data_IF_430395170334
#
_entry.id   IF_430395170334
#
_cell.length_a   1.000
_cell.length_b   1.000
_cell.length_c   1.000
_cell.angle_alpha   90.00
_cell.angle_beta   90.00
_cell.angle_gamma   90.00
#
_symmetry.space_group_name_H-M   'P 1'
#
loop_
_entity.id
_entity.type
_entity.pdbx_description
1 polymer ?
2 non-polymer ?
3 non-polymer ?
4 non-polymer ?
5 non-polymer ?
6 water ?
#
# COMPACT_ATOMS: atom_id res chain seq x y z
N UNK A 5 -25.96 5.74 -4.62
CA UNK A 5 -24.98 5.66 -5.74
C UNK A 5 -23.82 6.65 -5.59
N UNK A 6 -22.61 6.13 -5.72
CA UNK A 6 -21.41 6.95 -5.62
C UNK A 6 -21.24 7.82 -6.85
N UNK A 7 -20.92 9.11 -6.66
CA UNK A 7 -20.67 10.01 -7.77
C UNK A 7 -19.24 9.81 -8.29
N UNK A 8 -19.10 8.87 -9.23
CA UNK A 8 -17.77 8.47 -9.72
C UNK A 8 -17.00 9.62 -10.37
N UNK A 9 -17.71 10.57 -10.95
CA UNK A 9 -17.08 11.75 -11.54
C UNK A 9 -16.51 12.72 -10.51
N UNK A 10 -16.81 12.49 -9.23
CA UNK A 10 -16.42 13.40 -8.16
C UNK A 10 -15.41 12.80 -7.19
N UNK A 11 -15.04 11.54 -7.40
CA UNK A 11 -14.12 10.84 -6.51
C UNK A 11 -12.77 10.72 -7.20
N UNK A 12 -11.70 11.15 -6.53
CA UNK A 12 -10.37 11.02 -7.10
C UNK A 12 -10.06 9.54 -7.40
N UNK A 13 -9.64 9.28 -8.64
CA UNK A 13 -9.66 7.92 -9.17
C UNK A 13 -8.73 6.92 -8.49
N UNK A 14 -7.60 7.38 -7.98
CA UNK A 14 -6.66 6.44 -7.35
C UNK A 14 -7.23 5.78 -6.10
N UNK A 15 -8.19 6.45 -5.45
CA UNK A 15 -8.80 5.93 -4.23
C UNK A 15 -9.61 4.66 -4.48
N UNK A 16 -10.45 4.69 -5.52
CA UNK A 16 -11.48 3.67 -5.73
C UNK A 16 -11.08 2.65 -6.78
N UNK A 17 -10.41 3.11 -7.84
CA UNK A 17 -10.10 2.29 -8.99
C UNK A 17 -8.61 1.95 -9.05
N UNK A 18 -7.78 2.93 -8.73
CA UNK A 18 -6.33 2.77 -8.82
C UNK A 18 -5.84 3.17 -10.20
N UNK A 19 -4.77 3.96 -10.24
CA UNK A 19 -4.24 4.44 -11.53
C UNK A 19 -3.71 3.31 -12.42
N UNK A 20 -3.09 2.30 -11.82
CA UNK A 20 -2.55 1.14 -12.56
C UNK A 20 -1.66 1.55 -13.75
N UNK A 21 -0.96 2.67 -13.60
CA UNK A 21 -0.06 3.14 -14.63
C UNK A 21 1.35 2.59 -14.40
N UNK A 22 2.08 2.40 -15.50
CA UNK A 22 3.44 1.85 -15.44
C UNK A 22 4.44 2.74 -14.69
N UNK A 23 4.20 4.06 -14.71
CA UNK A 23 5.09 5.01 -14.03
C UNK A 23 4.26 5.88 -13.12
N UNK A 24 4.81 6.27 -11.98
CA UNK A 24 4.09 7.20 -11.12
C UNK A 24 5.08 8.11 -10.41
N UNK A 25 4.70 9.37 -10.22
CA UNK A 25 5.52 10.34 -9.50
C UNK A 25 4.70 10.99 -8.40
N UNK A 26 5.32 11.10 -7.23
CA UNK A 26 4.72 11.77 -6.10
C UNK A 26 5.48 13.08 -5.91
N UNK A 27 4.80 14.20 -6.17
CA UNK A 27 5.42 15.52 -6.07
C UNK A 27 4.96 16.14 -4.76
N UNK A 28 5.86 16.15 -3.78
CA UNK A 28 5.57 16.69 -2.46
C UNK A 28 5.87 18.18 -2.45
N UNK A 29 4.96 18.97 -1.88
CA UNK A 29 5.11 20.40 -1.95
C UNK A 29 4.74 21.11 -0.65
N UNK A 30 5.22 22.35 -0.56
CA UNK A 30 4.78 23.32 0.43
C UNK A 30 4.05 24.44 -0.29
N UNK A 31 3.04 25.00 0.37
CA UNK A 31 2.36 26.20 -0.11
C UNK A 31 3.11 27.45 0.37
N UNK A 32 3.48 28.31 -0.57
CA UNK A 32 4.16 29.57 -0.24
C UNK A 32 3.20 30.75 -0.12
N UNK A 33 2.11 30.70 -0.87
CA UNK A 33 1.18 31.82 -1.00
C UNK A 33 -0.20 31.20 -1.18
N UNK A 34 -1.02 31.27 -0.13
CA UNK A 34 -2.35 30.65 -0.14
C UNK A 34 -3.26 31.19 -1.24
N UNK A 35 -3.30 32.51 -1.39
CA UNK A 35 -4.20 33.12 -2.38
C UNK A 35 -3.82 32.68 -3.80
N UNK A 36 -2.53 32.71 -4.10
CA UNK A 36 -2.04 32.32 -5.42
C UNK A 36 -2.21 30.81 -5.66
N UNK A 37 -2.00 30.01 -4.62
CA UNK A 37 -2.24 28.57 -4.72
C UNK A 37 -3.70 28.25 -5.04
N UNK A 38 -4.62 28.92 -4.36
CA UNK A 38 -6.05 28.65 -4.53
C UNK A 38 -6.55 28.96 -5.94
N UNK A 39 -6.13 30.08 -6.52
CA UNK A 39 -6.53 30.38 -7.89
C UNK A 39 -5.88 29.42 -8.88
N UNK A 40 -4.60 29.09 -8.67
CA UNK A 40 -3.95 28.05 -9.48
C UNK A 40 -4.71 26.72 -9.40
N UNK A 41 -5.17 26.37 -8.20
CA UNK A 41 -5.90 25.12 -7.99
C UNK A 41 -7.22 25.09 -8.76
N UNK A 42 -7.95 26.21 -8.73
CA UNK A 42 -9.20 26.32 -9.48
C UNK A 42 -8.98 26.18 -10.99
N UNK A 43 -7.84 26.65 -11.47
CA UNK A 43 -7.42 26.45 -12.86
C UNK A 43 -7.09 24.99 -13.13
N UNK A 44 -6.34 24.39 -12.22
CA UNK A 44 -5.77 23.06 -12.40
C UNK A 44 -6.80 21.94 -12.35
N UNK A 45 -7.72 22.00 -11.39
CA UNK A 45 -8.58 20.85 -11.09
C UNK A 45 -9.41 20.35 -12.28
N UNK A 46 -10.20 21.24 -12.92
CA UNK A 46 -11.03 20.76 -14.04
C UNK A 46 -10.22 20.19 -15.20
N UNK A 47 -8.98 20.65 -15.34
CA UNK A 47 -8.11 20.25 -16.44
C UNK A 47 -7.39 18.93 -16.23
N UNK A 48 -7.01 18.65 -14.98
CA UNK A 48 -6.02 17.60 -14.70
C UNK A 48 -6.41 16.53 -13.69
N UNK A 49 -7.33 16.85 -12.77
CA UNK A 49 -7.62 15.89 -11.69
C UNK A 49 -8.55 14.79 -12.19
N UNK A 50 -8.06 13.56 -12.10
CA UNK A 50 -8.70 12.41 -12.72
C UNK A 50 -9.64 11.66 -11.79
N UNK A 51 -10.90 11.56 -12.19
CA UNK A 51 -11.93 10.89 -11.42
C UNK A 51 -11.94 9.37 -11.62
N UNK A 52 -12.62 8.67 -10.71
CA UNK A 52 -12.89 7.25 -10.87
C UNK A 52 -13.62 6.96 -12.19
N UNK A 53 -14.53 7.84 -12.59
CA UNK A 53 -15.24 7.72 -13.87
C UNK A 53 -14.29 7.67 -15.07
N UNK A 54 -13.27 8.53 -15.08
CA UNK A 54 -12.30 8.55 -16.18
C UNK A 54 -11.47 7.25 -16.20
N UNK A 55 -11.09 6.77 -15.02
CA UNK A 55 -10.31 5.53 -14.90
C UNK A 55 -11.04 4.28 -15.38
N UNK A 56 -12.37 4.31 -15.41
CA UNK A 56 -13.16 3.18 -15.90
C UNK A 56 -13.68 3.42 -17.33
N UNK A 57 -13.27 4.53 -17.92
CA UNK A 57 -13.64 4.87 -19.29
C UNK A 57 -12.71 4.18 -20.28
N UNK A 58 -13.12 4.15 -21.55
CA UNK A 58 -12.31 3.61 -22.64
C UNK A 58 -10.95 4.31 -22.68
N UNK A 59 -9.84 3.53 -22.77
CA UNK A 59 -8.48 4.08 -22.79
C UNK A 59 -8.25 5.18 -23.84
N UNK A 60 -9.02 5.15 -24.92
CA UNK A 60 -8.99 6.19 -25.95
C UNK A 60 -9.45 7.55 -25.41
N UNK A 61 -10.43 7.53 -24.49
CA UNK A 61 -10.99 8.74 -23.90
C UNK A 61 -10.19 9.22 -22.68
N UNK A 62 -9.13 8.50 -22.36
CA UNK A 62 -8.31 8.79 -21.19
C UNK A 62 -7.15 9.75 -21.51
N UNK A 63 -6.76 10.59 -20.52
CA UNK A 63 -5.59 11.45 -20.73
C UNK A 63 -4.28 10.65 -20.68
N UNK A 64 -3.21 11.27 -21.13
CA UNK A 64 -1.89 10.64 -21.13
C UNK A 64 -1.38 10.44 -19.70
N UNK A 65 -1.80 11.31 -18.79
CA UNK A 65 -1.48 11.14 -17.38
C UNK A 65 -2.71 11.38 -16.52
N UNK A 66 -2.75 10.65 -15.40
CA UNK A 66 -3.76 10.83 -14.37
C UNK A 66 -3.12 11.64 -13.27
N UNK A 67 -3.87 12.58 -12.70
CA UNK A 67 -3.36 13.32 -11.54
C UNK A 67 -4.37 13.32 -10.39
N UNK A 68 -3.88 12.99 -9.20
CA UNK A 68 -4.64 13.14 -7.97
C UNK A 68 -3.86 14.02 -7.00
N UNK A 69 -4.54 14.50 -5.97
CA UNK A 69 -3.97 15.52 -5.08
C UNK A 69 -4.46 15.34 -3.65
N UNK A 70 -3.51 15.23 -2.73
CA UNK A 70 -3.82 15.14 -1.31
C UNK A 70 -3.11 16.21 -0.50
N UNK A 71 -3.67 16.49 0.67
CA UNK A 71 -3.12 17.50 1.59
C UNK A 71 -2.84 16.92 2.96
N UNK A 72 -1.74 17.37 3.55
CA UNK A 72 -1.45 17.05 4.94
C UNK A 72 -2.24 18.03 5.82
N UNK A 73 -2.21 17.79 7.12
CA UNK A 73 -2.80 18.71 8.07
C UNK A 73 -2.19 20.10 7.96
N UNK A 74 -0.86 20.19 7.88
CA UNK A 74 -0.26 21.51 7.80
C UNK A 74 -0.59 22.20 6.48
N UNK A 75 -0.82 21.43 5.43
CA UNK A 75 -1.27 21.98 4.15
C UNK A 75 -2.63 22.63 4.25
N UNK A 76 -3.57 21.93 4.86
CA UNK A 76 -4.91 22.47 5.11
C UNK A 76 -4.82 23.74 5.97
N UNK A 77 -4.00 23.70 7.02
CA UNK A 77 -3.80 24.88 7.86
C UNK A 77 -3.22 26.07 7.09
N UNK A 78 -2.24 25.81 6.21
CA UNK A 78 -1.64 26.85 5.38
C UNK A 78 -2.65 27.50 4.47
N UNK A 79 -3.69 26.74 4.12
CA UNK A 79 -4.75 27.21 3.23
C UNK A 79 -5.96 27.73 3.98
N UNK A 80 -5.86 27.83 5.31
CA UNK A 80 -6.95 28.35 6.12
C UNK A 80 -8.14 27.41 6.23
N UNK A 81 -7.91 26.11 5.98
CA UNK A 81 -8.95 25.10 6.07
C UNK A 81 -8.75 24.42 7.42
N UNK A 82 -9.50 24.88 8.42
CA UNK A 82 -9.20 24.55 9.81
C UNK A 82 -10.23 23.63 10.48
N UNK A 83 -11.23 23.19 9.71
CA UNK A 83 -12.22 22.24 10.24
C UNK A 83 -11.55 20.91 10.54
N UNK A 84 -11.80 20.38 11.74
CA UNK A 84 -11.32 19.08 12.16
C UNK A 84 -11.94 17.99 11.27
N UNK A 85 -11.09 17.19 10.64
CA UNK A 85 -11.54 16.08 9.78
C UNK A 85 -11.96 14.82 10.52
N UNK A 86 -11.70 14.76 11.83
CA UNK A 86 -12.19 13.67 12.66
C UNK A 86 -11.28 12.46 12.81
N UNK A 87 -10.10 12.51 12.20
CA UNK A 87 -9.15 11.41 12.32
C UNK A 87 -8.14 11.67 13.43
N UNK A 88 -7.83 10.63 14.22
CA UNK A 88 -6.96 10.77 15.38
C UNK A 88 -5.48 10.98 15.01
N UNK A 89 -5.05 10.45 13.87
CA UNK A 89 -3.63 10.49 13.49
C UNK A 89 -3.28 11.58 12.49
N UNK A 90 -4.20 11.92 11.59
CA UNK A 90 -3.93 12.90 10.56
C UNK A 90 -3.37 14.23 11.10
N UNK A 91 -3.94 14.78 12.20
CA UNK A 91 -3.48 16.13 12.58
C UNK A 91 -2.00 16.22 12.94
N UNK A 92 -1.44 15.22 13.59
CA UNK A 92 -0.05 15.31 14.04
C UNK A 92 0.95 14.91 12.97
N UNK A 93 0.47 14.29 11.89
CA UNK A 93 1.36 13.81 10.82
C UNK A 93 2.04 12.49 11.15
N UNK A 94 2.63 11.86 10.15
CA UNK A 94 3.18 10.52 10.33
C UNK A 94 4.48 10.46 11.10
N UNK A 95 5.35 11.48 10.96
CA UNK A 95 6.62 11.46 11.70
C UNK A 95 6.36 11.32 13.20
N UNK A 96 5.35 12.04 13.70
CA UNK A 96 4.98 11.98 15.12
C UNK A 96 4.41 10.62 15.52
N UNK A 97 3.97 9.84 14.53
CA UNK A 97 3.38 8.53 14.76
C UNK A 97 4.36 7.40 14.47
N UNK A 98 5.55 7.74 13.94
CA UNK A 98 6.44 6.73 13.37
C UNK A 98 6.95 5.74 14.40
N UNK A 99 7.28 6.23 15.60
CA UNK A 99 7.73 5.33 16.66
C UNK A 99 6.63 4.33 17.03
N UNK A 100 5.37 4.76 17.02
CA UNK A 100 4.25 3.85 17.29
C UNK A 100 4.16 2.74 16.28
N UNK A 101 4.51 3.04 15.04
CA UNK A 101 4.52 2.06 13.96
C UNK A 101 5.67 1.07 14.09
N UNK A 102 6.66 1.39 14.92
CA UNK A 102 7.84 0.53 15.11
C UNK A 102 9.06 0.99 14.32
N UNK A 103 8.95 2.14 13.67
CA UNK A 103 10.03 2.66 12.83
C UNK A 103 11.29 2.99 13.62
N UNK A 104 12.42 2.70 13.00
CA UNK A 104 13.71 3.23 13.39
C UNK A 104 13.77 4.64 12.83
N UNK A 105 13.61 5.63 13.70
CA UNK A 105 13.53 7.02 13.26
C UNK A 105 14.83 7.53 12.63
N UNK A 106 15.95 6.89 12.96
CA UNK A 106 17.23 7.30 12.40
C UNK A 106 17.34 7.04 10.89
N UNK A 107 16.40 6.25 10.36
CA UNK A 107 16.37 5.93 8.95
C UNK A 107 15.46 6.87 8.15
N UNK A 108 14.67 7.67 8.85
CA UNK A 108 13.86 8.69 8.20
C UNK A 108 14.72 9.80 7.61
N UNK A 109 14.29 10.29 6.46
CA UNK A 109 15.01 11.38 5.80
C UNK A 109 14.12 12.55 5.40
N UNK A 110 14.76 13.71 5.24
CA UNK A 110 14.09 14.90 4.75
C UNK A 110 13.47 14.63 3.37
N UNK A 111 12.33 15.28 3.07
CA UNK A 111 11.63 16.28 3.87
C UNK A 111 10.52 15.71 4.75
N UNK A 112 10.58 14.43 5.09
CA UNK A 112 9.52 13.79 5.88
C UNK A 112 9.67 13.94 7.38
N UNK A 113 10.83 14.41 7.82
CA UNK A 113 11.19 14.51 9.25
C UNK A 113 10.61 15.78 9.90
N UNK A 114 9.29 15.87 9.89
CA UNK A 114 8.57 17.00 10.43
C UNK A 114 7.24 17.08 9.71
N UNK A 115 6.65 18.28 9.68
CA UNK A 115 5.39 18.53 8.99
C UNK A 115 5.49 19.69 8.00
N UNK A 116 6.66 19.77 7.37
CA UNK A 116 6.93 20.72 6.30
C UNK A 116 6.05 20.46 5.06
N UNK A 117 5.83 19.19 4.75
CA UNK A 117 5.08 18.83 3.55
C UNK A 117 3.61 19.21 3.73
N UNK A 118 3.09 19.95 2.74
CA UNK A 118 1.70 20.40 2.73
C UNK A 118 0.78 19.54 1.88
N UNK A 119 1.36 18.82 0.93
CA UNK A 119 0.53 18.00 0.07
C UNK A 119 1.35 17.20 -0.91
N UNK A 120 0.65 16.44 -1.74
CA UNK A 120 1.28 15.61 -2.76
C UNK A 120 0.40 15.56 -4.01
N UNK A 121 1.03 15.80 -5.16
CA UNK A 121 0.41 15.50 -6.45
C UNK A 121 0.87 14.09 -6.84
N UNK A 122 -0.08 13.22 -7.15
CA UNK A 122 0.23 11.88 -7.65
C UNK A 122 -0.01 11.91 -9.15
N UNK A 123 1.02 11.62 -9.92
CA UNK A 123 0.92 11.64 -11.37
C UNK A 123 1.19 10.24 -11.89
N UNK A 124 0.20 9.64 -12.55
CA UNK A 124 0.37 8.30 -13.12
C UNK A 124 0.42 8.41 -14.63
N UNK A 125 1.43 7.80 -15.24
CA UNK A 125 1.56 7.86 -16.69
C UNK A 125 2.34 6.68 -17.24
N UNK A 126 2.53 6.66 -18.55
CA UNK A 126 3.13 5.50 -19.21
C UNK A 126 4.65 5.58 -19.34
N UNK A 127 5.21 6.79 -19.28
CA UNK A 127 6.65 7.03 -19.51
C UNK A 127 7.17 8.13 -18.60
N UNK A 128 8.44 8.06 -18.24
CA UNK A 128 9.08 9.07 -17.42
C UNK A 128 9.02 10.46 -18.05
N UNK A 129 9.20 10.54 -19.37
CA UNK A 129 9.10 11.83 -20.06
C UNK A 129 7.73 12.48 -19.88
N UNK A 130 6.68 11.66 -19.83
CA UNK A 130 5.33 12.18 -19.62
C UNK A 130 5.16 12.69 -18.19
N UNK A 131 5.73 11.96 -17.23
CA UNK A 131 5.80 12.47 -15.85
C UNK A 131 6.45 13.84 -15.82
N UNK A 132 7.57 14.00 -16.53
CA UNK A 132 8.24 15.30 -16.62
C UNK A 132 7.33 16.38 -17.23
N UNK A 133 6.62 16.05 -18.31
CA UNK A 133 5.72 17.02 -18.93
C UNK A 133 4.65 17.48 -17.96
N UNK A 134 4.07 16.53 -17.21
CA UNK A 134 3.01 16.87 -16.26
C UNK A 134 3.51 17.56 -15.00
N UNK A 135 4.76 17.28 -14.62
CA UNK A 135 5.41 18.00 -13.52
C UNK A 135 5.68 19.44 -13.94
N UNK A 136 6.17 19.63 -15.17
CA UNK A 136 6.40 20.98 -15.69
C UNK A 136 5.08 21.76 -15.80
N UNK A 137 3.98 21.06 -16.12
CA UNK A 137 2.66 21.67 -16.16
C UNK A 137 2.22 22.17 -14.79
N UNK A 138 2.51 21.38 -13.75
CA UNK A 138 2.29 21.85 -12.38
C UNK A 138 3.13 23.10 -12.08
N UNK A 139 4.41 23.07 -12.44
CA UNK A 139 5.28 24.23 -12.24
C UNK A 139 4.76 25.48 -12.94
N UNK A 140 4.29 25.31 -14.17
CA UNK A 140 3.77 26.42 -14.97
C UNK A 140 2.47 26.99 -14.39
N UNK A 141 1.59 26.12 -13.91
CA UNK A 141 0.30 26.53 -13.40
C UNK A 141 0.40 27.14 -11.99
N UNK A 142 1.18 26.50 -11.13
CA UNK A 142 1.28 26.95 -9.73
C UNK A 142 2.38 27.97 -9.50
N UNK A 143 3.44 27.90 -10.31
CA UNK A 143 4.55 28.83 -10.19
C UNK A 143 5.11 28.87 -8.79
N UNK A 144 5.43 30.07 -8.32
CA UNK A 144 6.03 30.26 -7.00
C UNK A 144 5.03 30.15 -5.84
N UNK A 145 3.76 29.86 -6.13
CA UNK A 145 2.78 29.62 -5.06
C UNK A 145 3.09 28.35 -4.27
N UNK A 146 3.91 27.48 -4.86
CA UNK A 146 4.39 26.27 -4.20
C UNK A 146 5.90 26.13 -4.32
N UNK A 147 6.47 25.33 -3.41
CA UNK A 147 7.83 24.83 -3.56
C UNK A 147 7.73 23.31 -3.58
N UNK A 148 8.32 22.72 -4.61
CA UNK A 148 8.37 21.27 -4.72
C UNK A 148 9.57 20.80 -3.89
N UNK A 149 9.28 20.17 -2.76
CA UNK A 149 10.31 19.82 -1.77
C UNK A 149 10.94 18.46 -2.02
N UNK A 150 10.23 17.60 -2.77
CA UNK A 150 10.73 16.29 -3.13
C UNK A 150 9.82 15.66 -4.16
N UNK A 151 10.41 14.94 -5.12
CA UNK A 151 9.65 14.09 -6.00
C UNK A 151 10.17 12.67 -5.86
N UNK A 152 9.27 11.72 -5.65
CA UNK A 152 9.63 10.31 -5.62
C UNK A 152 8.95 9.64 -6.79
N UNK A 153 9.72 8.97 -7.63
CA UNK A 153 9.20 8.37 -8.84
C UNK A 153 9.38 6.86 -8.82
N UNK A 154 8.34 6.16 -9.28
CA UNK A 154 8.37 4.72 -9.37
C UNK A 154 8.02 4.21 -10.76
N UNK A 155 8.23 2.91 -10.93
CA UNK A 155 7.98 2.25 -12.21
C UNK A 155 7.70 0.78 -11.96
N UNK A 156 6.70 0.26 -12.68
CA UNK A 156 6.48 -1.17 -12.76
C UNK A 156 7.74 -1.86 -13.26
N UNK A 157 7.94 -3.08 -12.79
CA UNK A 157 9.12 -3.84 -13.15
C UNK A 157 8.95 -4.39 -14.58
N UNK A 158 10.07 -4.70 -15.26
CA UNK A 158 9.96 -5.05 -16.68
C UNK A 158 9.60 -6.50 -16.98
N UNK A 159 9.16 -6.74 -18.21
CA UNK A 159 8.90 -8.11 -18.68
C UNK A 159 7.86 -8.84 -17.87
N UNK A 160 8.12 -10.11 -17.55
CA UNK A 160 7.19 -10.91 -16.76
C UNK A 160 7.09 -10.51 -15.29
N UNK A 161 7.90 -9.52 -14.91
CA UNK A 161 7.85 -8.97 -13.55
C UNK A 161 6.92 -7.78 -13.44
N UNK A 162 6.26 -7.43 -14.54
CA UNK A 162 5.25 -6.37 -14.52
C UNK A 162 4.19 -6.69 -13.47
N UNK A 163 3.97 -5.76 -12.56
CA UNK A 163 3.03 -5.94 -11.47
C UNK A 163 3.64 -6.55 -10.22
N UNK A 164 4.88 -7.05 -10.32
CA UNK A 164 5.58 -7.62 -9.17
C UNK A 164 6.37 -6.54 -8.47
N UNK A 165 6.48 -6.66 -7.16
CA UNK A 165 7.35 -5.78 -6.40
C UNK A 165 8.78 -6.35 -6.42
N UNK A 166 9.74 -5.61 -5.86
CA UNK A 166 11.16 -5.94 -6.00
C UNK A 166 11.66 -7.26 -5.39
N UNK A 167 10.97 -7.81 -4.39
CA UNK A 167 11.31 -9.15 -3.92
C UNK A 167 10.87 -10.23 -4.92
N UNK A 168 10.05 -9.84 -5.90
CA UNK A 168 9.61 -10.75 -6.96
C UNK A 168 8.15 -11.17 -6.93
N UNK A 169 7.37 -10.63 -5.99
CA UNK A 169 5.99 -11.11 -5.79
C UNK A 169 4.95 -10.22 -6.45
N UNK A 170 4.00 -10.86 -7.16
CA UNK A 170 2.86 -10.13 -7.75
C UNK A 170 2.11 -9.37 -6.66
N UNK A 171 1.93 -8.07 -6.86
CA UNK A 171 1.33 -7.18 -5.88
C UNK A 171 0.10 -6.49 -6.49
N UNK A 172 -0.96 -6.32 -5.70
CA UNK A 172 -2.19 -5.69 -6.15
C UNK A 172 -3.27 -6.67 -6.58
N UNK A 173 -3.30 -7.83 -5.94
CA UNK A 173 -4.29 -8.87 -6.22
C UNK A 173 -5.55 -8.64 -5.40
N UNK A 174 -5.38 -8.49 -4.08
CA UNK A 174 -6.51 -8.45 -3.16
C UNK A 174 -6.88 -7.04 -2.71
N UNK A 175 -8.08 -6.59 -3.07
CA UNK A 175 -8.60 -5.29 -2.71
C UNK A 175 -10.05 -5.44 -2.29
N UNK A 176 -10.52 -4.59 -1.37
CA UNK A 176 -11.94 -4.62 -1.04
C UNK A 176 -12.76 -4.06 -2.20
N UNK A 177 -14.02 -4.45 -2.27
CA UNK A 177 -14.96 -3.86 -3.22
C UNK A 177 -15.99 -3.09 -2.41
N UNK A 178 -16.23 -1.83 -2.77
CA UNK A 178 -17.26 -1.07 -2.08
C UNK A 178 -18.60 -1.16 -2.79
N UNK A 179 -19.68 -1.15 -2.01
CA UNK A 179 -21.02 -1.05 -2.56
C UNK A 179 -21.28 0.40 -2.97
N UNK A 180 -22.30 0.61 -3.80
CA UNK A 180 -22.67 1.95 -4.25
C UNK A 180 -22.31 2.26 -5.69
N UNK A 181 -21.69 1.31 -6.36
CA UNK A 181 -21.41 1.41 -7.81
C UNK A 181 -21.36 0.03 -8.44
N UNK A 182 -21.45 -0.02 -9.77
CA UNK A 182 -21.44 -1.30 -10.48
C UNK A 182 -20.04 -1.64 -10.97
N UNK A 183 -19.49 -2.73 -10.43
CA UNK A 183 -18.16 -3.23 -10.79
C UNK A 183 -18.13 -4.75 -10.65
N UNK A 184 -17.09 -5.38 -11.19
CA UNK A 184 -16.95 -6.83 -11.07
C UNK A 184 -16.38 -7.19 -9.69
N UNK A 185 -17.03 -8.15 -9.03
CA UNK A 185 -16.60 -8.65 -7.73
C UNK A 185 -16.12 -10.09 -7.90
N UNK A 186 -14.89 -10.35 -7.48
CA UNK A 186 -14.28 -11.67 -7.62
C UNK A 186 -14.61 -12.56 -6.44
N UNK A 187 -14.64 -13.88 -6.65
CA UNK A 187 -14.79 -14.83 -5.55
C UNK A 187 -13.73 -14.63 -4.46
N UNK A 188 -14.18 -14.44 -3.22
CA UNK A 188 -13.29 -14.22 -2.10
C UNK A 188 -13.03 -12.76 -1.78
N UNK A 189 -13.43 -11.88 -2.69
CA UNK A 189 -13.26 -10.45 -2.49
C UNK A 189 -14.23 -9.94 -1.43
N UNK A 190 -13.73 -9.14 -0.48
CA UNK A 190 -14.59 -8.56 0.55
C UNK A 190 -15.42 -7.44 -0.06
N UNK A 191 -16.72 -7.47 0.24
CA UNK A 191 -17.62 -6.40 -0.16
C UNK A 191 -17.94 -5.62 1.11
N UNK A 192 -17.61 -4.33 1.08
CA UNK A 192 -17.75 -3.46 2.26
C UNK A 192 -18.58 -2.23 1.93
N UNK A 193 -19.23 -1.61 2.94
CA UNK A 193 -19.89 -0.34 2.68
C UNK A 193 -18.86 0.71 2.26
N UNK A 194 -19.28 1.68 1.44
CA UNK A 194 -18.29 2.60 0.86
C UNK A 194 -17.52 3.44 1.87
N UNK A 195 -18.12 3.67 3.04
CA UNK A 195 -17.49 4.46 4.10
C UNK A 195 -16.32 3.81 4.81
N UNK A 196 -16.00 2.56 4.49
CA UNK A 196 -14.74 1.99 4.93
C UNK A 196 -13.57 2.71 4.22
N UNK A 197 -13.82 3.17 2.99
CA UNK A 197 -12.80 3.83 2.17
C UNK A 197 -13.05 5.33 2.04
N UNK A 198 -14.31 5.71 1.88
CA UNK A 198 -14.70 7.09 1.56
C UNK A 198 -15.28 7.77 2.79
N UNK A 199 -14.64 8.87 3.19
CA UNK A 199 -15.11 9.62 4.36
C UNK A 199 -16.53 10.13 4.14
N UNK A 200 -17.36 10.04 5.17
CA UNK A 200 -18.73 10.55 5.12
C UNK A 200 -19.77 9.59 4.55
N UNK A 201 -19.32 8.45 4.02
CA UNK A 201 -20.23 7.44 3.45
C UNK A 201 -20.60 6.38 4.47
N UNK A 202 -21.64 5.60 4.19
CA UNK A 202 -22.11 4.58 5.13
C UNK A 202 -20.98 3.62 5.49
N UNK A 203 -20.80 3.39 6.79
CA UNK A 203 -19.70 2.56 7.27
C UNK A 203 -18.60 3.36 7.94
N UNK A 204 -18.49 4.64 7.59
CA UNK A 204 -17.55 5.53 8.26
C UNK A 204 -18.17 5.94 9.60
N UNK A 205 -17.38 5.89 10.66
CA UNK A 205 -17.85 6.33 11.98
C UNK A 205 -17.19 7.61 12.47
N UNK A 206 -16.26 8.16 11.68
CA UNK A 206 -15.54 9.38 12.08
C UNK A 206 -16.40 10.61 11.90
N UNK A 207 -16.12 11.64 12.68
CA UNK A 207 -16.90 12.88 12.63
C UNK A 207 -16.36 13.78 11.53
N UNK A 208 -17.05 13.86 10.41
CA UNK A 208 -16.51 14.53 9.21
C UNK A 208 -17.25 15.82 8.90
N UNK A 209 -16.50 16.89 8.56
CA UNK A 209 -17.19 18.02 7.93
C UNK A 209 -17.92 17.56 6.67
N UNK A 210 -19.04 18.19 6.35
CA UNK A 210 -19.79 17.84 5.15
C UNK A 210 -18.92 17.90 3.89
N UNK A 211 -17.98 18.85 3.84
CA UNK A 211 -17.13 18.99 2.65
C UNK A 211 -16.16 17.83 2.46
N UNK A 212 -15.98 17.02 3.50
CA UNK A 212 -15.09 15.85 3.43
C UNK A 212 -15.74 14.62 2.79
N UNK A 213 -17.03 14.71 2.44
CA UNK A 213 -17.70 13.61 1.76
C UNK A 213 -16.93 13.17 0.52
N UNK A 214 -16.74 11.86 0.40
CA UNK A 214 -16.14 11.22 -0.78
C UNK A 214 -14.66 11.50 -0.96
N UNK A 215 -14.03 11.93 0.14
CA UNK A 215 -12.58 11.96 0.22
C UNK A 215 -12.07 10.66 0.83
N UNK A 216 -10.77 10.57 1.03
CA UNK A 216 -10.17 9.42 1.72
C UNK A 216 -8.82 9.83 2.30
N UNK A 217 -8.39 9.11 3.34
CA UNK A 217 -7.05 9.31 3.87
C UNK A 217 -6.05 8.34 3.25
N UNK A 218 -4.94 8.89 2.79
CA UNK A 218 -3.81 8.11 2.32
C UNK A 218 -2.73 8.00 3.40
N UNK A 219 -2.29 6.76 3.63
CA UNK A 219 -1.03 6.51 4.32
C UNK A 219 0.00 6.26 3.23
N UNK A 220 0.93 7.18 3.11
CA UNK A 220 2.07 7.05 2.21
C UNK A 220 3.28 6.57 3.01
N UNK A 221 3.98 5.57 2.48
CA UNK A 221 5.24 5.10 3.07
C UNK A 221 6.30 4.92 2.00
N UNK A 222 7.47 5.52 2.21
CA UNK A 222 8.59 5.28 1.32
C UNK A 222 9.42 4.15 1.91
N UNK A 223 9.36 2.96 1.31
CA UNK A 223 10.12 1.82 1.81
C UNK A 223 11.31 1.55 0.90
N UNK A 224 12.49 1.40 1.48
CA UNK A 224 13.63 0.86 0.75
C UNK A 224 13.67 -0.64 1.01
N UNK A 225 13.87 -1.43 -0.05
CA UNK A 225 13.94 -2.89 0.08
C UNK A 225 15.36 -3.43 -0.11
N UNK A 226 15.68 -4.44 0.69
CA UNK A 226 16.97 -5.11 0.66
C UNK A 226 16.83 -6.47 -0.02
N UNK A 227 16.90 -6.44 -1.35
CA UNK A 227 16.55 -7.63 -2.15
C UNK A 227 17.63 -8.72 -2.12
N UNK A 228 18.90 -8.36 -2.35
CA UNK A 228 19.92 -9.41 -2.22
C UNK A 228 19.93 -10.06 -0.84
N UNK A 229 19.69 -9.27 0.20
CA UNK A 229 19.64 -9.78 1.57
C UNK A 229 18.46 -10.74 1.77
N UNK A 230 17.29 -10.37 1.26
CA UNK A 230 16.11 -11.24 1.30
C UNK A 230 16.39 -12.57 0.61
N UNK A 231 16.92 -12.48 -0.61
CA UNK A 231 17.23 -13.67 -1.40
C UNK A 231 18.22 -14.57 -0.66
N UNK A 232 19.30 -13.99 -0.16
CA UNK A 232 20.32 -14.75 0.57
C UNK A 232 19.74 -15.39 1.83
N UNK A 233 18.87 -14.67 2.54
CA UNK A 233 18.21 -15.22 3.72
C UNK A 233 17.37 -16.44 3.38
N UNK A 234 16.62 -16.39 2.29
CA UNK A 234 15.78 -17.53 1.92
C UNK A 234 16.61 -18.73 1.47
N UNK A 235 17.75 -18.47 0.82
CA UNK A 235 18.66 -19.55 0.46
C UNK A 235 19.31 -20.18 1.70
N UNK A 236 19.75 -19.35 2.65
CA UNK A 236 20.38 -19.84 3.88
C UNK A 236 19.42 -20.62 4.78
N UNK A 237 18.14 -20.31 4.67
CA UNK A 237 17.12 -20.90 5.53
C UNK A 237 16.10 -21.74 4.76
N UNK A 238 16.50 -22.16 3.56
CA UNK A 238 15.65 -22.91 2.66
C UNK A 238 14.96 -24.05 3.38
N UNK A 239 13.67 -24.20 3.13
CA UNK A 239 12.90 -25.27 3.78
C UNK A 239 13.32 -26.60 3.15
N UNK A 240 13.73 -27.59 3.97
CA UNK A 240 14.26 -28.83 3.40
C UNK A 240 13.22 -29.70 2.69
N UNK A 241 11.97 -29.66 3.14
CA UNK A 241 10.91 -30.53 2.62
C UNK A 241 9.55 -29.95 2.95
N UNK A 242 8.56 -30.31 2.16
CA UNK A 242 7.19 -30.06 2.57
C UNK A 242 6.39 -31.34 2.40
N UNK A 243 5.07 -31.27 2.54
CA UNK A 243 4.23 -32.47 2.51
C UNK A 243 4.43 -33.31 1.26
N UNK A 244 4.70 -32.63 0.13
CA UNK A 244 4.80 -33.30 -1.16
C UNK A 244 6.12 -34.04 -1.36
N UNK A 245 7.14 -33.67 -0.58
CA UNK A 245 8.45 -34.31 -0.69
C UNK A 245 9.59 -33.38 -0.38
N UNK A 246 10.80 -33.89 -0.59
CA UNK A 246 12.02 -33.13 -0.42
C UNK A 246 12.14 -32.03 -1.45
N UNK A 247 12.76 -30.92 -1.04
CA UNK A 247 12.94 -29.79 -1.91
C UNK A 247 14.41 -29.57 -2.18
N UNK A 248 14.75 -29.21 -3.41
CA UNK A 248 16.11 -28.74 -3.68
C UNK A 248 16.27 -27.45 -2.90
N UNK A 249 17.50 -26.99 -2.70
CA UNK A 249 17.70 -25.73 -2.01
C UNK A 249 16.96 -24.58 -2.70
N UNK A 250 17.03 -24.51 -4.03
CA UNK A 250 16.35 -23.43 -4.74
C UNK A 250 14.85 -23.50 -4.50
N UNK A 251 14.28 -24.71 -4.57
CA UNK A 251 12.85 -24.89 -4.29
C UNK A 251 12.51 -24.48 -2.87
N UNK A 252 13.37 -24.85 -1.93
CA UNK A 252 13.13 -24.59 -0.51
C UNK A 252 13.21 -23.11 -0.19
N UNK A 253 14.06 -22.39 -0.94
CA UNK A 253 14.20 -20.93 -0.78
C UNK A 253 12.98 -20.21 -1.34
N UNK A 254 12.54 -20.63 -2.53
CA UNK A 254 11.32 -20.09 -3.13
C UNK A 254 10.14 -20.37 -2.21
N UNK A 255 10.07 -21.58 -1.67
CA UNK A 255 8.99 -21.94 -0.76
C UNK A 255 9.01 -21.09 0.50
N UNK A 256 10.20 -20.89 1.09
CA UNK A 256 10.30 -20.02 2.26
C UNK A 256 9.77 -18.60 1.96
N UNK A 257 10.13 -18.04 0.81
CA UNK A 257 9.61 -16.74 0.41
C UNK A 257 8.09 -16.74 0.37
N UNK A 258 7.52 -17.78 -0.25
CA UNK A 258 6.07 -17.89 -0.32
C UNK A 258 5.41 -18.03 1.05
N UNK A 259 6.07 -18.73 1.96
CA UNK A 259 5.58 -18.90 3.33
C UNK A 259 5.59 -17.57 4.09
N UNK A 260 6.59 -16.74 3.81
CA UNK A 260 6.68 -15.42 4.44
C UNK A 260 5.58 -14.50 3.97
N UNK A 261 5.24 -14.57 2.68
CA UNK A 261 4.21 -13.68 2.12
C UNK A 261 2.80 -14.21 2.26
N UNK A 262 2.64 -15.53 2.19
CA UNK A 262 1.33 -16.17 2.06
C UNK A 262 0.87 -16.35 0.61
N UNK A 263 1.72 -15.94 -0.34
CA UNK A 263 1.51 -16.18 -1.77
C UNK A 263 2.83 -16.51 -2.40
N UNK A 264 2.79 -17.35 -3.42
CA UNK A 264 3.92 -17.52 -4.32
C UNK A 264 4.15 -16.24 -5.14
N UNK A 265 5.32 -16.13 -5.75
CA UNK A 265 5.64 -14.97 -6.57
C UNK A 265 4.64 -14.76 -7.70
N UNK A 266 4.05 -15.85 -8.20
CA UNK A 266 3.07 -15.81 -9.27
C UNK A 266 1.75 -15.18 -8.82
N UNK A 267 1.56 -15.05 -7.51
CA UNK A 267 0.27 -14.63 -6.96
C UNK A 267 -0.56 -15.78 -6.43
N UNK A 268 -0.16 -17.03 -6.68
CA UNK A 268 -0.97 -18.14 -6.20
C UNK A 268 -0.96 -18.13 -4.67
N UNK A 269 -2.14 -18.09 -4.02
CA UNK A 269 -2.14 -18.07 -2.56
C UNK A 269 -1.77 -19.45 -2.01
N UNK A 270 -0.90 -19.49 -1.00
CA UNK A 270 -0.46 -20.76 -0.46
C UNK A 270 -1.59 -21.55 0.23
N UNK A 271 -2.63 -20.86 0.69
CA UNK A 271 -3.77 -21.57 1.27
C UNK A 271 -4.42 -22.50 0.23
N UNK A 272 -4.39 -22.11 -1.05
CA UNK A 272 -4.89 -22.96 -2.14
C UNK A 272 -3.82 -23.85 -2.79
N UNK A 273 -2.58 -23.37 -2.77
CA UNK A 273 -1.45 -24.05 -3.39
C UNK A 273 -0.35 -24.20 -2.34
N UNK A 274 -0.54 -25.12 -1.38
CA UNK A 274 0.32 -25.12 -0.20
C UNK A 274 1.70 -25.74 -0.35
N UNK A 275 1.95 -26.49 -1.43
CA UNK A 275 3.24 -27.19 -1.58
C UNK A 275 4.06 -26.85 -2.82
N UNK A 276 3.42 -26.29 -3.83
CA UNK A 276 4.11 -25.93 -5.08
C UNK A 276 3.34 -24.79 -5.71
N UNK A 277 4.06 -23.97 -6.47
CA UNK A 277 3.44 -22.86 -7.17
C UNK A 277 2.44 -23.38 -8.21
N UNK A 278 1.42 -22.57 -8.47
CA UNK A 278 0.44 -22.83 -9.52
C UNK A 278 0.29 -21.50 -10.25
N UNK A 279 1.14 -21.27 -11.27
CA UNK A 279 1.12 -19.97 -11.94
C UNK A 279 -0.21 -19.67 -12.65
N UNK A 280 -0.90 -20.70 -13.13
CA UNK A 280 -2.23 -20.53 -13.74
C UNK A 280 -3.21 -19.93 -12.73
N UNK A 281 -3.15 -20.44 -11.50
CA UNK A 281 -3.97 -19.90 -10.41
C UNK A 281 -3.58 -18.45 -10.04
N UNK A 282 -2.28 -18.18 -9.93
CA UNK A 282 -1.79 -16.83 -9.62
C UNK A 282 -2.31 -15.78 -10.58
N UNK A 283 -2.41 -16.15 -11.85
CA UNK A 283 -2.88 -15.25 -12.91
C UNK A 283 -4.39 -15.33 -13.11
N UNK A 284 -5.12 -15.89 -12.15
CA UNK A 284 -6.56 -16.08 -12.29
C UNK A 284 -7.33 -15.28 -11.25
N UNK A 285 -7.79 -14.06 -11.62
CA UNK A 285 -8.46 -13.25 -10.58
C UNK A 285 -9.76 -13.85 -10.07
N UNK A 286 -10.31 -14.82 -10.80
CA UNK A 286 -11.54 -15.49 -10.39
C UNK A 286 -11.32 -16.56 -9.31
N UNK A 287 -10.07 -16.92 -9.06
CA UNK A 287 -9.74 -17.93 -8.05
C UNK A 287 -8.63 -17.54 -7.09
N UNK A 288 -7.75 -16.63 -7.50
CA UNK A 288 -6.56 -16.32 -6.67
C UNK A 288 -6.86 -15.60 -5.36
N UNK A 289 -8.12 -15.21 -5.17
CA UNK A 289 -8.53 -14.61 -3.90
C UNK A 289 -9.60 -15.42 -3.17
N UNK A 290 -9.92 -16.60 -3.70
CA UNK A 290 -11.02 -17.40 -3.18
C UNK A 290 -10.60 -18.37 -2.07
N UNK A 291 -10.21 -17.80 -0.94
CA UNK A 291 -9.76 -18.56 0.23
C UNK A 291 -9.98 -17.67 1.43
N UNK A 292 -10.05 -18.27 2.61
CA UNK A 292 -10.31 -17.48 3.82
C UNK A 292 -9.61 -18.00 5.08
N UNK A 293 -8.69 -18.96 4.92
CA UNK A 293 -7.99 -19.64 6.02
C UNK A 293 -8.87 -20.59 6.84
N UNK A 294 -10.14 -20.77 6.45
CA UNK A 294 -11.04 -21.66 7.21
C UNK A 294 -10.56 -23.11 7.21
N UNK A 295 -9.71 -23.46 6.24
CA UNK A 295 -9.10 -24.79 6.18
C UNK A 295 -7.77 -24.91 6.94
N UNK A 296 -7.39 -23.85 7.66
CA UNK A 296 -6.10 -23.81 8.34
C UNK A 296 -6.12 -22.88 9.56
N UNK A 297 -7.27 -22.82 10.24
CA UNK A 297 -7.40 -21.94 11.40
C UNK A 297 -6.56 -22.41 12.59
N UNK A 298 -6.35 -23.71 12.72
CA UNK A 298 -5.71 -24.25 13.91
C UNK A 298 -4.45 -25.08 13.62
N UNK A 299 -3.85 -24.83 12.46
CA UNK A 299 -2.57 -25.44 12.12
C UNK A 299 -1.89 -24.56 11.07
N UNK A 300 -0.60 -24.77 10.84
CA UNK A 300 0.17 -23.93 9.92
C UNK A 300 0.67 -24.65 8.67
N UNK A 301 0.25 -25.89 8.45
CA UNK A 301 0.74 -26.56 7.24
C UNK A 301 0.38 -25.81 5.95
N UNK A 302 -0.87 -25.40 5.83
CA UNK A 302 -1.26 -24.73 4.59
C UNK A 302 -0.77 -23.28 4.51
N UNK A 303 -0.72 -22.59 5.64
CA UNK A 303 -0.25 -21.19 5.69
C UNK A 303 0.19 -20.85 7.11
N UNK A 304 1.38 -20.23 7.27
CA UNK A 304 1.72 -19.76 8.62
C UNK A 304 0.72 -18.74 9.15
N UNK A 305 0.58 -18.68 10.47
CA UNK A 305 -0.30 -17.69 11.08
C UNK A 305 0.19 -16.26 10.84
N UNK A 306 1.50 -16.10 10.70
CA UNK A 306 2.15 -14.79 10.60
C UNK A 306 2.60 -14.34 9.22
N UNK A 307 2.18 -15.04 8.15
CA UNK A 307 2.45 -14.63 6.78
C UNK A 307 1.88 -13.23 6.50
N UNK A 308 2.57 -12.47 5.63
CA UNK A 308 2.21 -11.09 5.34
C UNK A 308 0.71 -10.90 5.07
N UNK A 309 0.17 -11.63 4.09
CA UNK A 309 -1.23 -11.36 3.71
C UNK A 309 -2.22 -11.77 4.79
N UNK A 310 -1.85 -12.79 5.58
CA UNK A 310 -2.72 -13.26 6.66
C UNK A 310 -2.73 -12.28 7.84
N UNK A 311 -1.59 -11.64 8.11
CA UNK A 311 -1.50 -10.59 9.12
C UNK A 311 -2.26 -9.33 8.71
N UNK A 312 -2.17 -8.95 7.45
CA UNK A 312 -2.75 -7.68 7.02
C UNK A 312 -4.23 -7.82 6.65
N UNK A 313 -4.65 -9.03 6.29
CA UNK A 313 -6.05 -9.37 6.16
C UNK A 313 -6.32 -10.76 6.70
N UNK A 314 -6.71 -10.85 7.98
CA UNK A 314 -6.84 -12.14 8.66
C UNK A 314 -8.00 -13.01 8.18
N UNK A 315 -8.92 -12.48 7.38
CA UNK A 315 -10.06 -13.27 6.87
C UNK A 315 -10.72 -14.03 8.02
N UNK A 316 -10.89 -15.36 7.92
CA UNK A 316 -11.63 -16.11 8.93
C UNK A 316 -10.91 -16.23 10.28
N UNK A 317 -9.65 -15.83 10.37
CA UNK A 317 -9.02 -15.72 11.69
C UNK A 317 -9.78 -14.77 12.61
N UNK A 318 -10.55 -13.83 12.02
CA UNK A 318 -11.36 -12.91 12.82
C UNK A 318 -12.71 -13.51 13.25
N UNK A 319 -13.07 -14.66 12.69
CA UNK A 319 -14.30 -15.35 13.05
C UNK A 319 -15.42 -15.20 12.05
N UNK A 320 -15.21 -14.36 11.04
CA UNK A 320 -16.19 -14.10 10.00
C UNK A 320 -15.85 -12.80 9.29
N UNK A 321 -16.69 -12.39 8.32
CA UNK A 321 -16.47 -11.12 7.61
C UNK A 321 -16.52 -9.94 8.59
N UNK A 322 -15.57 -9.03 8.42
CA UNK A 322 -15.49 -7.81 9.22
C UNK A 322 -15.19 -6.69 8.23
N UNK A 323 -16.02 -5.66 8.20
CA UNK A 323 -15.85 -4.55 7.26
C UNK A 323 -14.67 -3.66 7.62
N UNK A 324 -14.40 -3.56 8.92
CA UNK A 324 -13.76 -2.39 9.51
C UNK A 324 -12.32 -2.14 9.09
N UNK A 325 -11.57 -3.21 8.84
CA UNK A 325 -10.12 -3.11 8.68
C UNK A 325 -9.61 -3.31 7.27
N UNK A 326 -10.52 -3.26 6.30
CA UNK A 326 -10.13 -3.32 4.90
C UNK A 326 -9.68 -1.96 4.40
N UNK A 327 -8.77 -1.98 3.42
CA UNK A 327 -8.27 -0.73 2.84
C UNK A 327 -7.83 -1.00 1.41
N UNK A 328 -7.79 0.06 0.60
CA UNK A 328 -7.33 -0.01 -0.79
C UNK A 328 -5.83 0.29 -0.86
N UNK A 329 -5.12 -0.42 -1.73
CA UNK A 329 -3.71 -0.11 -1.95
C UNK A 329 -3.44 0.26 -3.40
N UNK A 330 -2.56 1.24 -3.58
CA UNK A 330 -2.13 1.65 -4.93
C UNK A 330 -0.63 1.93 -4.97
N UNK A 331 0.14 0.94 -4.52
CA UNK A 331 1.57 1.07 -4.42
C UNK A 331 2.27 0.85 -5.75
N UNK A 332 3.48 1.37 -5.87
CA UNK A 332 4.29 1.14 -7.06
C UNK A 332 5.76 0.93 -6.65
N UNK A 333 6.43 -0.05 -7.28
CA UNK A 333 7.86 -0.22 -7.00
C UNK A 333 8.68 0.96 -7.50
N UNK A 334 9.89 1.12 -6.99
CA UNK A 334 10.84 2.09 -7.55
C UNK A 334 12.22 1.49 -7.59
N UNK A 335 13.05 2.05 -8.47
CA UNK A 335 14.46 1.72 -8.52
C UNK A 335 14.78 0.68 -9.56
N UNK A 336 16.08 0.46 -9.81
CA UNK A 336 16.53 -0.45 -10.83
C UNK A 336 16.35 -1.91 -10.44
N UNK A 337 16.39 -2.78 -11.44
CA UNK A 337 16.43 -4.21 -11.20
C UNK A 337 17.67 -4.58 -10.41
N UNK A 338 17.58 -5.69 -9.69
CA UNK A 338 18.69 -6.19 -8.90
C UNK A 338 19.59 -7.00 -9.82
N UNK A 339 20.84 -6.55 -9.94
CA UNK A 339 21.81 -7.18 -10.83
C UNK A 339 22.24 -8.56 -10.35
N UNK A 340 22.81 -9.34 -11.26
CA UNK A 340 23.34 -10.67 -10.95
C UNK A 340 24.47 -10.61 -9.93
N UNK A 341 25.31 -9.58 -10.05
CA UNK A 341 26.44 -9.37 -9.14
C UNK A 341 25.97 -8.95 -7.75
N UNK A 342 24.88 -8.20 -7.69
CA UNK A 342 24.27 -7.82 -6.42
C UNK A 342 23.71 -9.03 -5.69
N UNK A 343 23.01 -9.90 -6.42
CA UNK A 343 22.43 -11.10 -5.84
C UNK A 343 23.52 -12.05 -5.34
N UNK A 344 24.58 -12.19 -6.14
CA UNK A 344 25.72 -13.03 -5.78
C UNK A 344 26.40 -12.56 -4.50
N UNK A 345 26.50 -11.24 -4.33
CA UNK A 345 27.15 -10.65 -3.17
C UNK A 345 26.29 -10.76 -1.92
N UNK A 346 24.97 -10.80 -2.12
CA UNK A 346 24.01 -10.82 -1.02
C UNK A 346 23.84 -9.47 -0.36
N UNK A 347 24.38 -8.43 -0.99
CA UNK A 347 24.39 -7.08 -0.42
C UNK A 347 23.79 -6.06 -1.40
N UNK A 348 22.84 -5.26 -0.90
CA UNK A 348 22.26 -4.16 -1.67
C UNK A 348 23.31 -3.12 -2.05
N UNK A 349 23.31 -2.74 -3.33
CA UNK A 349 24.20 -1.72 -3.86
C UNK A 349 23.44 -0.56 -4.53
N UNK A 350 22.13 -0.69 -4.65
CA UNK A 350 21.32 0.35 -5.28
C UNK A 350 20.04 0.57 -4.49
N UNK A 351 19.53 1.79 -4.55
CA UNK A 351 18.30 2.19 -3.90
C UNK A 351 17.11 1.72 -4.74
N UNK A 352 16.34 0.81 -4.16
CA UNK A 352 15.11 0.32 -4.76
C UNK A 352 14.11 0.02 -3.64
N UNK A 353 12.83 -0.06 -3.98
CA UNK A 353 11.84 -0.35 -2.96
C UNK A 353 10.42 -0.18 -3.42
N UNK A 354 9.57 0.32 -2.53
CA UNK A 354 8.15 0.44 -2.77
C UNK A 354 7.69 1.79 -2.30
N UNK A 355 6.98 2.48 -3.19
CA UNK A 355 6.23 3.68 -2.82
C UNK A 355 4.82 3.20 -2.49
N UNK A 356 4.58 3.04 -1.19
CA UNK A 356 3.39 2.37 -0.68
C UNK A 356 2.29 3.39 -0.42
N UNK A 357 1.09 3.04 -0.88
CA UNK A 357 -0.08 3.93 -0.81
C UNK A 357 -1.28 3.10 -0.35
N UNK A 358 -1.89 3.50 0.76
CA UNK A 358 -3.06 2.80 1.27
C UNK A 358 -4.13 3.79 1.67
N UNK A 359 -5.34 3.57 1.18
CA UNK A 359 -6.49 4.46 1.41
C UNK A 359 -7.53 3.82 2.31
N UNK A 360 -8.07 4.63 3.22
CA UNK A 360 -9.12 4.21 4.15
C UNK A 360 -9.76 5.47 4.72
N UNK A 361 -10.98 5.34 5.22
CA UNK A 361 -11.64 6.46 5.88
C UNK A 361 -11.05 6.75 7.26
N UNK A 362 -10.56 5.72 7.95
CA UNK A 362 -10.05 5.86 9.32
C UNK A 362 -8.66 5.26 9.32
N UNK A 363 -7.66 6.13 9.40
CA UNK A 363 -6.26 5.68 9.35
C UNK A 363 -6.02 4.57 10.39
N UNK A 364 -6.54 4.78 11.59
CA UNK A 364 -6.36 3.85 12.69
C UNK A 364 -6.96 2.47 12.50
N UNK A 365 -7.89 2.35 11.54
CA UNK A 365 -8.54 1.08 11.25
C UNK A 365 -7.97 0.36 10.03
N UNK A 366 -7.22 1.06 9.19
CA UNK A 366 -6.70 0.48 7.95
C UNK A 366 -5.23 0.21 8.10
N UNK A 367 -4.41 1.00 7.42
CA UNK A 367 -2.96 0.94 7.52
C UNK A 367 -2.46 0.73 8.96
N UNK A 368 -2.89 1.58 9.87
CA UNK A 368 -2.31 1.59 11.20
C UNK A 368 -2.67 0.36 12.00
N UNK A 369 -3.90 -0.13 11.82
CA UNK A 369 -4.37 -1.35 12.48
C UNK A 369 -3.63 -2.57 11.96
N UNK A 370 -3.48 -2.64 10.63
CA UNK A 370 -2.73 -3.70 9.98
C UNK A 370 -1.28 -3.73 10.45
N UNK A 371 -0.69 -2.56 10.65
CA UNK A 371 0.70 -2.44 11.06
C UNK A 371 0.90 -2.78 12.55
N UNK A 372 0.17 -2.06 13.41
CA UNK A 372 0.41 -2.13 14.85
C UNK A 372 -0.31 -3.33 15.47
N UNK A 373 -1.63 -3.33 15.38
CA UNK A 373 -2.44 -4.33 16.06
C UNK A 373 -2.19 -5.73 15.56
N UNK A 374 -1.81 -5.83 14.28
CA UNK A 374 -1.68 -7.12 13.63
C UNK A 374 -0.23 -7.51 13.32
N UNK A 375 0.40 -6.84 12.35
CA UNK A 375 1.75 -7.21 11.92
C UNK A 375 2.79 -7.20 13.05
N UNK A 376 2.74 -6.16 13.89
CA UNK A 376 3.70 -5.98 14.99
C UNK A 376 3.40 -6.81 16.24
N UNK A 377 2.28 -7.53 16.22
CA UNK A 377 1.78 -8.20 17.41
C UNK A 377 2.07 -9.69 17.32
N UNK A 378 3.01 -10.17 18.13
CA UNK A 378 3.38 -11.58 18.09
C UNK A 378 2.21 -12.49 18.44
N UNK A 379 1.25 -11.96 19.18
CA UNK A 379 0.12 -12.75 19.65
C UNK A 379 -1.13 -12.63 18.80
N UNK A 380 -0.96 -12.08 17.61
CA UNK A 380 -2.03 -12.01 16.62
C UNK A 380 -1.65 -12.78 15.35
N UNK A 381 -2.57 -13.57 14.78
CA UNK A 381 -3.98 -13.78 15.17
C UNK A 381 -4.13 -14.49 16.52
N UNK A 382 -5.26 -14.27 17.16
CA UNK A 382 -5.50 -14.76 18.50
C UNK A 382 -5.98 -16.21 18.49
N UNK A 383 -5.89 -16.85 19.65
CA UNK A 383 -6.42 -18.21 19.88
C UNK A 383 -5.78 -19.30 19.00
N UNK A 384 -4.49 -19.15 18.71
CA UNK A 384 -3.76 -20.13 17.91
C UNK A 384 -2.91 -21.05 18.79
N UNK A 385 -2.69 -22.31 18.35
CA UNK A 385 -1.92 -23.26 19.17
C UNK A 385 -0.41 -22.97 19.22
N UNK A 386 0.08 -22.14 18.31
CA UNK A 386 1.49 -21.73 18.27
C UNK A 386 1.50 -20.21 18.12
N UNK A 387 2.31 -19.52 18.92
CA UNK A 387 2.48 -18.07 18.79
C UNK A 387 2.78 -17.69 17.35
N UNK A 388 1.96 -16.81 16.75
CA UNK A 388 2.26 -16.45 15.35
C UNK A 388 3.60 -15.72 15.16
N UNK A 389 3.91 -14.77 16.03
CA UNK A 389 5.14 -14.01 15.88
C UNK A 389 4.97 -12.76 15.03
N UNK A 390 6.11 -12.17 14.67
CA UNK A 390 6.16 -10.88 13.99
C UNK A 390 6.13 -11.10 12.47
N UNK A 391 5.29 -10.36 11.77
CA UNK A 391 5.16 -10.51 10.33
C UNK A 391 6.54 -10.27 9.69
N UNK A 392 7.06 -11.25 8.93
CA UNK A 392 8.45 -11.15 8.47
C UNK A 392 8.75 -10.07 7.43
N UNK A 393 7.76 -9.61 6.66
CA UNK A 393 8.00 -8.60 5.65
C UNK A 393 8.01 -7.20 6.22
N UNK A 394 6.94 -6.80 6.92
CA UNK A 394 6.87 -5.42 7.45
C UNK A 394 6.64 -5.30 8.96
N UNK A 395 6.59 -6.41 9.69
CA UNK A 395 6.50 -6.33 11.15
C UNK A 395 7.73 -5.68 11.75
N UNK A 396 7.55 -4.81 12.74
CA UNK A 396 8.69 -4.02 13.22
C UNK A 396 9.19 -4.26 14.65
N UNK A 397 8.43 -5.03 15.41
CA UNK A 397 8.76 -5.38 16.79
C UNK A 397 10.03 -6.22 16.84
N UNK A 398 10.89 -5.93 17.82
CA UNK A 398 12.10 -6.73 18.02
C UNK A 398 12.00 -7.55 19.30
N UNK A 399 12.49 -8.81 19.26
CA UNK A 399 13.09 -9.47 18.10
C UNK A 399 12.06 -9.81 17.03
N UNK A 400 12.48 -9.79 15.77
CA UNK A 400 11.60 -10.10 14.65
C UNK A 400 11.46 -11.61 14.47
N UNK A 401 10.85 -12.25 15.47
CA UNK A 401 10.75 -13.70 15.50
C UNK A 401 9.37 -14.12 15.01
N UNK A 402 9.35 -15.05 14.05
CA UNK A 402 8.11 -15.60 13.54
C UNK A 402 8.15 -17.14 13.57
N UNK A 403 7.02 -17.76 13.90
CA UNK A 403 6.95 -19.21 13.95
C UNK A 403 6.31 -19.78 12.71
N UNK A 404 6.36 -21.10 12.59
CA UNK A 404 5.53 -21.82 11.64
C UNK A 404 5.90 -21.73 10.18
N UNK A 405 7.02 -21.11 9.84
CA UNK A 405 7.40 -21.01 8.42
C UNK A 405 7.71 -22.36 7.78
N UNK A 406 8.24 -23.29 8.56
CA UNK A 406 8.45 -24.64 8.08
C UNK A 406 7.23 -25.49 8.42
N UNK A 407 6.46 -25.89 7.40
CA UNK A 407 5.23 -26.63 7.67
C UNK A 407 5.44 -27.97 8.36
N UNK A 408 6.66 -28.53 8.26
CA UNK A 408 6.95 -29.83 8.86
C UNK A 408 7.65 -29.68 10.21
N UNK A 409 7.94 -28.44 10.60
CA UNK A 409 8.53 -28.14 11.91
C UNK A 409 7.98 -26.81 12.41
N UNK A 410 6.69 -26.81 12.73
CA UNK A 410 5.98 -25.54 12.95
C UNK A 410 6.39 -24.79 14.20
N UNK A 411 6.94 -25.52 15.17
CA UNK A 411 7.45 -24.87 16.37
C UNK A 411 8.81 -24.20 16.19
N UNK A 412 9.46 -24.43 15.05
CA UNK A 412 10.71 -23.77 14.76
C UNK A 412 10.45 -22.29 14.54
N UNK A 413 11.23 -21.45 15.21
CA UNK A 413 11.12 -20.02 15.01
C UNK A 413 12.23 -19.50 14.11
N UNK A 414 11.89 -18.48 13.34
CA UNK A 414 12.82 -17.81 12.46
C UNK A 414 12.97 -16.38 12.96
N UNK A 415 14.20 -15.93 13.17
CA UNK A 415 14.45 -14.52 13.48
C UNK A 415 14.94 -13.85 12.21
N UNK A 416 14.11 -12.96 11.68
CA UNK A 416 14.25 -12.49 10.31
C UNK A 416 14.83 -11.08 10.31
N UNK A 417 15.96 -10.86 9.61
CA UNK A 417 16.46 -9.49 9.46
C UNK A 417 15.39 -8.62 8.78
N UNK A 418 15.37 -7.33 9.10
CA UNK A 418 14.42 -6.43 8.43
C UNK A 418 14.91 -6.13 7.02
N UNK A 419 14.08 -6.46 6.03
CA UNK A 419 14.41 -6.25 4.61
C UNK A 419 13.68 -5.06 4.01
N UNK A 420 12.83 -4.42 4.82
CA UNK A 420 12.00 -3.30 4.40
C UNK A 420 12.25 -2.16 5.37
N UNK A 421 12.81 -1.06 4.87
CA UNK A 421 13.25 0.03 5.72
C UNK A 421 12.40 1.27 5.45
N UNK A 422 11.61 1.73 6.43
CA UNK A 422 10.87 2.97 6.23
C UNK A 422 11.81 4.18 6.18
N UNK A 423 11.73 4.95 5.10
CA UNK A 423 12.59 6.11 4.89
C UNK A 423 11.83 7.42 5.05
N UNK A 424 10.54 7.33 5.35
CA UNK A 424 9.67 8.48 5.44
C UNK A 424 8.26 8.11 5.04
N UNK A 425 7.34 9.01 5.33
CA UNK A 425 5.95 8.83 4.98
C UNK A 425 5.13 9.97 5.52
N UNK A 426 3.86 10.01 5.12
CA UNK A 426 2.97 11.04 5.60
C UNK A 426 1.52 10.58 5.49
N UNK A 427 0.67 11.21 6.27
CA UNK A 427 -0.77 11.01 6.22
C UNK A 427 -1.40 12.18 5.47
N UNK A 428 -2.12 11.88 4.39
CA UNK A 428 -2.75 12.88 3.54
C UNK A 428 -4.26 12.69 3.51
N UNK A 429 -4.97 13.77 3.25
CA UNK A 429 -6.40 13.67 2.93
C UNK A 429 -6.61 14.07 1.47
N UNK A 430 -7.27 13.19 0.72
CA UNK A 430 -7.65 13.49 -0.67
C UNK A 430 -9.12 13.85 -0.71
N UNK A 431 -9.42 15.15 -0.94
CA UNK A 431 -10.83 15.54 -0.97
C UNK A 431 -11.53 15.07 -2.25
N UNK A 432 -12.85 15.18 -2.26
CA UNK A 432 -13.58 15.03 -3.51
C UNK A 432 -13.15 16.11 -4.50
N UNK A 433 -13.48 15.90 -5.76
CA UNK A 433 -13.07 16.84 -6.80
C UNK A 433 -13.78 18.18 -6.60
N UNK A 434 -15.08 18.14 -6.29
CA UNK A 434 -15.82 19.37 -6.01
C UNK A 434 -15.26 20.08 -4.77
N UNK A 435 -14.88 19.32 -3.74
CA UNK A 435 -14.34 19.95 -2.53
C UNK A 435 -13.02 20.67 -2.79
N UNK A 436 -12.23 20.17 -3.74
CA UNK A 436 -10.99 20.84 -4.10
C UNK A 436 -11.19 22.30 -4.46
N UNK A 437 -12.22 22.56 -5.27
CA UNK A 437 -12.49 23.92 -5.72
C UNK A 437 -13.47 24.70 -4.84
N UNK A 438 -14.49 24.00 -4.31
CA UNK A 438 -15.55 24.65 -3.54
C UNK A 438 -15.16 24.93 -2.09
N UNK A 439 -14.20 24.16 -1.58
CA UNK A 439 -13.78 24.28 -0.18
C UNK A 439 -12.31 24.63 -0.06
N UNK A 440 -11.43 23.77 -0.56
CA UNK A 440 -9.99 23.96 -0.38
C UNK A 440 -9.54 25.29 -1.00
N UNK A 441 -10.10 25.60 -2.18
CA UNK A 441 -9.73 26.79 -2.93
C UNK A 441 -10.64 28.00 -2.69
N UNK A 442 -11.58 27.88 -1.76
CA UNK A 442 -12.51 28.97 -1.47
C UNK A 442 -11.82 30.16 -0.78
X LIG B 1 -0.78 -7.79 0.11
X LIG B 1 3.91 -6.85 -0.69
X LIG B 1 3.85 -3.48 2.77
X LIG B 1 -0.83 -4.38 3.56
X LIG B 1 0.50 -7.86 -0.39
X LIG B 1 0.97 -8.80 -1.38
X LIG B 1 2.28 -8.53 -1.60
X LIG B 1 2.65 -7.42 -0.76
X LIG B 1 3.22 -9.25 -2.57
X LIG B 1 0.11 -9.92 -2.02
X LIG B 1 -0.67 -9.52 -3.27
X LIG B 1 -1.86 -8.62 -2.99
X LIG B 1 -2.87 -9.07 -2.41
X LIG B 1 -1.80 -7.43 -3.38
X LIG B 1 4.30 -5.85 0.16
X LIG B 1 5.63 -5.27 0.24
X LIG B 1 5.61 -4.33 1.19
X LIG B 1 4.27 -4.28 1.74
X LIG B 1 6.81 -5.73 -0.64
X LIG B 1 6.76 -3.40 1.65
X LIG B 1 7.79 -3.11 0.86
X LIG B 1 2.59 -3.46 3.31
X LIG B 1 2.17 -2.65 4.44
X LIG B 1 0.87 -2.92 4.67
X LIG B 1 0.45 -3.89 3.69
X LIG B 1 3.08 -1.68 5.20
X LIG B 1 -0.07 -2.32 5.75
X LIG B 1 0.36 -2.04 6.99
X LIG B 1 -1.25 -5.32 2.66
X LIG B 1 -2.62 -5.72 2.50
X LIG B 1 -2.60 -6.78 1.45
X LIG B 1 -1.23 -6.92 1.06
X LIG B 1 -3.88 -5.21 3.22
X LIG B 1 -3.85 -7.53 0.94
X LIG B 1 -4.14 -8.65 1.94
X LIG B 1 -5.37 -9.43 1.56
X LIG B 1 -5.27 -10.68 1.51
X LIG B 1 -6.43 -8.81 1.33
X LIG B 1 1.55 -7.06 -0.01
X LIG B 1 3.49 -5.24 1.13
X LIG B 1 1.53 -4.22 2.91
X LIG B 1 -0.44 -6.03 1.77
X LIG B 1 1.56 -5.69 1.50
X LIG C 1 14.68 -36.71 1.64
X LIG C 1 15.37 -37.93 1.01
X LIG C 1 16.02 -38.78 2.11
X LIG C 1 16.95 -37.93 2.97
X LIG C 1 16.22 -36.69 3.49
X LIG C 1 17.18 -35.74 4.20
X LIG C 1 13.39 -39.39 0.47
X LIG C 1 12.68 -40.05 -0.68
X LIG C 1 14.48 -38.68 0.13
X LIG C 1 16.73 -39.86 1.53
X LIG C 1 17.42 -38.70 4.06
X LIG C 1 15.63 -35.98 2.42
X LIG C 1 16.47 -34.64 4.73
X LIG C 1 12.95 -39.53 1.61
X LIG D 1 -11.47 -10.57 3.43
X LIG D 1 -12.17 -11.46 4.22
X LIG D 1 -12.47 -11.17 5.56
X LIG D 1 -12.04 -9.98 6.09
X LIG D 1 -12.00 -9.86 7.52
X LIG D 1 -13.19 -12.11 6.31
X LIG D 1 -13.58 -13.32 5.75
X LIG D 1 -13.31 -13.60 4.41
X LIG D 1 -12.59 -12.67 3.66
X LIG D 1 -12.28 -12.89 2.35
X LIG D 1 -12.42 -14.25 1.85
X LIG E 1 -6.57 -23.11 18.55
X LIG E 1 -6.02 -23.97 19.45
X LIG E 1 -6.12 -25.35 19.24
X LIG E 1 -6.77 -25.77 18.11
X LIG E 1 -6.98 -27.19 18.01
X LIG E 1 -5.55 -26.23 20.17
X LIG E 1 -4.88 -25.74 21.29
X LIG E 1 -4.80 -24.36 21.51
X LIG E 1 -5.36 -23.47 20.58
X LIG E 1 -5.29 -22.11 20.73
X LIG E 1 -5.05 -21.64 22.07
X LIG F 1 14.05 -15.58 -2.79
X LIG F 1 13.67 -14.46 -4.12
X LIG F 1 12.48 -16.23 -2.16
X LIG F 1 14.65 -17.15 -3.50
#
# INVERSE_FOLDING_TARGET
ANDTILPLNNIQGDILVGMKKQKERFVFFQVNDATSFKTALKTYVPERITSAAILISDPSQQPLAFVNLGFSNTGLQALGITDDLGDAQFPDGQFADAANLGDDLSQWVAPFTGTTIHGVFLIGSDQDDFLDQFTDDISSTFGSSITQVQALSGSARPGDQAGHEHFGFLDGISQPSVTGWETTVFPGQAVVPPGIILTGRDGDTGTRPSWALDGSFMAFRHFQQKVPEFNAYTLANAIPANSAGNLTQQEGAEFLGARMFGRWKSGAPIDLAPTADDPALGADPQRNNNFDYSDTLTDETRCPFGAHVRKTNPRQDLGGPVDTFHAMRSSIPYGPETSDAELASGVTAQDRGLLFVEYQSIIGNGFRFQQINWANNANFPFSKPITPGIEPIIGQTTPRTVGGLDPLNQNETFTVPLFVIPKGGEYFFLPSISALTATIAA
HEM CHA CHB CHC CHD C1A C2A C3A C4A CMA CAA CBA CGA O1A O2A C1B C2B C3B C4B CMB CAB CBB C1C C2C C3C C4C CMC CAC CBC C1D C2D C3D C4D CMD CAD CBD CGD O1D O2D NA NB NC ND FE
NAG C1 C2 C3 C4 C5 C6 C7 C8 N2 O3 O4 O5 O6 O7
3DM O1 C1 C2 O2 C7 C3 C4 C5 C6 O3 C8
3DM O1 C1 C2 O2 C7 C3 C4 C5 C6 O3 C8
DMS S O C1 C2
#
